data_IF_210679240095
#
_entry.id   IF_210679240095
#
_cell.length_a   1.000
_cell.length_b   1.000
_cell.length_c   1.000
_cell.angle_alpha   90.00
_cell.angle_beta   90.00
_cell.angle_gamma   90.00
#
_symmetry.space_group_name_H-M   'P 1'
#
loop_
_entity.id
_entity.type
_entity.pdbx_description
1 polymer ?
#
# COMPACT_ATOMS: atom_id res chain seq x y z
N UNK A 1 4.52 68.15 -42.04
CA UNK A 1 3.47 67.07 -42.43
C UNK A 1 2.77 66.29 -40.74
N UNK A 2 1.88 67.27 -40.53
CA UNK A 2 1.07 66.88 -39.35
C UNK A 2 -0.04 66.10 -39.16
N UNK A 3 -0.24 64.68 -39.19
CA UNK A 3 -1.65 64.20 -38.63
C UNK A 3 -1.70 64.05 -37.60
N UNK A 4 -2.71 64.45 -36.84
CA UNK A 4 -3.50 64.57 -35.79
C UNK A 4 -4.92 62.94 -36.07
N UNK A 5 -4.65 62.22 -35.27
CA UNK A 5 -5.69 61.30 -35.11
C UNK A 5 -6.54 61.72 -34.09
N UNK A 6 -8.17 61.99 -34.52
CA UNK A 6 -8.99 62.54 -33.72
C UNK A 6 -9.70 60.85 -33.30
N UNK A 7 -9.67 60.99 -31.60
CA UNK A 7 -10.58 60.07 -31.43
C UNK A 7 -11.99 60.01 -31.46
N UNK A 8 -12.64 59.62 -31.28
CA UNK A 8 -14.14 59.43 -31.48
C UNK A 8 -14.55 59.05 -30.26
N UNK A 9 -15.31 59.79 -29.01
CA UNK A 9 -15.89 58.68 -27.59
C UNK A 9 -17.15 58.69 -28.27
N UNK A 10 -17.21 57.48 -28.30
CA UNK A 10 -18.76 56.40 -28.18
C UNK A 10 -19.49 56.33 -26.89
N UNK A 11 -20.58 57.02 -26.66
CA UNK A 11 -21.47 57.06 -25.21
C UNK A 11 -22.05 55.75 -25.75
N UNK A 12 -21.92 54.60 -24.37
CA UNK A 12 -22.49 53.86 -24.56
C UNK A 12 -23.89 54.05 -23.27
N UNK A 13 -24.90 53.47 -23.69
CA UNK A 13 -26.26 53.40 -22.91
C UNK A 13 -25.91 53.25 -21.56
N UNK A 14 -26.81 54.12 -20.49
CA UNK A 14 -26.67 53.23 -19.19
C UNK A 14 -27.92 52.13 -19.20
N UNK A 15 -27.88 51.07 -18.53
CA UNK A 15 -29.05 50.46 -18.23
C UNK A 15 -28.47 49.03 -18.02
N UNK A 16 -28.01 48.64 -17.46
CA UNK A 16 -28.31 47.18 -16.86
C UNK A 16 -27.99 47.52 -14.89
N UNK A 17 -28.83 47.41 -14.55
CA UNK A 17 -28.95 47.27 -12.92
C UNK A 17 -28.47 45.96 -12.55
N UNK A 18 -27.70 45.08 -12.76
CA UNK A 18 -27.87 43.79 -12.09
C UNK A 18 -27.55 43.46 -10.94
N UNK A 19 -28.80 42.98 -10.25
CA UNK A 19 -28.94 42.55 -9.07
C UNK A 19 -28.16 41.08 -9.27
N UNK A 20 -27.00 41.44 -8.25
CA UNK A 20 -25.92 40.31 -8.07
C UNK A 20 -27.07 39.34 -7.17
N UNK A 21 -27.27 38.47 -7.30
CA UNK A 21 -28.15 37.09 -6.39
C UNK A 21 -26.82 36.72 -5.87
N UNK A 22 -26.86 37.21 -3.77
CA UNK A 22 -26.22 36.86 -3.24
C UNK A 22 -25.81 35.14 -3.01
N UNK A 23 -25.20 34.65 -3.59
CA UNK A 23 -25.20 32.97 -3.27
C UNK A 23 -24.73 33.12 -2.26
N UNK A 24 -25.66 32.11 -0.90
CA UNK A 24 -25.66 32.04 -0.04
C UNK A 24 -24.12 31.26 0.50
N UNK A 25 -23.12 32.43 1.16
CA UNK A 25 -22.09 31.55 1.38
C UNK A 25 -22.40 30.01 1.98
N UNK A 26 -22.98 29.71 2.90
CA UNK A 26 -23.54 28.04 3.18
C UNK A 26 -23.63 26.94 2.18
N UNK A 27 -23.56 27.39 0.51
CA UNK A 27 -23.56 26.84 -0.49
C UNK A 27 -22.01 26.14 -0.46
N UNK A 28 -21.39 27.30 -0.54
CA UNK A 28 -20.20 27.19 -1.29
C UNK A 28 -19.24 26.05 0.28
N UNK A 29 -19.80 26.18 1.42
CA UNK A 29 -19.00 25.39 2.13
C UNK A 29 -19.45 23.93 2.36
N UNK A 30 -20.50 23.63 1.68
CA UNK A 30 -20.90 22.11 1.27
C UNK A 30 -20.05 21.31 0.10
N UNK A 31 -19.69 21.75 -0.66
CA UNK A 31 -18.63 22.19 -2.04
C UNK A 31 -17.06 21.74 -1.67
N UNK A 32 -16.41 22.13 -0.44
CA UNK A 32 -15.40 21.95 -0.07
C UNK A 32 -15.02 20.86 0.96
N UNK A 33 -15.82 20.17 1.50
CA UNK A 33 -16.08 18.99 2.43
C UNK A 33 -15.87 17.52 1.41
N UNK A 34 -15.94 17.46 -0.11
CA UNK A 34 -15.79 16.32 -0.54
C UNK A 34 -14.59 16.36 -1.15
N UNK A 35 -13.55 16.55 -0.56
CA UNK A 35 -12.59 16.24 -1.11
C UNK A 35 -12.76 14.73 -1.23
N UNK A 36 -12.82 13.85 -2.32
CA UNK A 36 -12.68 12.33 -2.43
C UNK A 36 -11.91 11.69 -1.56
N UNK A 37 -11.59 10.63 -1.16
CA UNK A 37 -10.66 10.05 -0.77
C UNK A 37 -9.65 9.11 -1.73
N UNK A 38 -10.57 8.88 -2.89
CA UNK A 38 -9.83 8.20 -4.15
C UNK A 38 -9.00 9.64 -5.14
N UNK A 39 -8.84 10.57 -4.45
CA UNK A 39 -8.04 12.14 -5.00
C UNK A 39 -6.81 12.02 -4.07
N UNK A 40 -6.53 11.30 -3.34
CA UNK A 40 -5.16 11.62 -2.43
C UNK A 40 -4.06 10.97 -3.22
N UNK A 41 -3.44 11.64 -4.05
CA UNK A 41 -2.00 10.76 -4.97
C UNK A 41 -1.32 10.25 -3.33
N UNK A 42 -0.93 9.17 -4.75
CA UNK A 42 0.10 8.48 -3.94
C UNK A 42 1.21 8.68 -3.30
N UNK A 43 1.89 8.09 -2.68
CA UNK A 43 3.62 8.88 -2.52
C UNK A 43 4.21 7.94 -3.54
N UNK A 44 5.35 9.09 -3.97
CA UNK A 44 6.46 8.71 -5.06
C UNK A 44 7.33 7.66 -4.48
N UNK A 45 7.36 6.19 -5.03
CA UNK A 45 8.38 5.29 -4.67
C UNK A 45 10.12 5.62 -4.23
N UNK A 46 10.41 5.60 -3.04
CA UNK A 46 11.58 5.21 -3.15
C UNK A 46 11.51 3.99 -2.28
N UNK A 47 12.38 2.77 -2.91
CA UNK A 47 12.88 1.98 -2.24
C UNK A 47 14.41 1.95 -1.76
N UNK A 48 14.62 1.79 -0.93
CA UNK A 48 16.13 1.38 -0.52
C UNK A 48 17.23 0.76 -0.95
N UNK A 49 18.22 1.72 -0.87
CA UNK A 49 19.39 1.49 -1.79
C UNK A 49 19.89 -0.18 -0.92
N UNK A 50 19.41 -0.47 0.39
CA UNK A 50 19.84 -1.57 0.60
C UNK A 50 19.28 -3.26 0.36
N UNK A 51 18.09 -3.02 -0.21
CA UNK A 51 17.15 -3.92 -0.69
C UNK A 51 16.31 -4.17 -1.87
N UNK A 52 16.50 -2.52 -2.24
CA UNK A 52 15.95 -2.38 -3.87
C UNK A 52 15.07 -3.50 -4.35
N UNK A 53 16.60 -4.30 -5.24
CA UNK A 53 16.53 -5.42 -5.66
C UNK A 53 16.11 -6.42 -5.52
N UNK A 54 15.71 -6.77 -3.96
CA UNK A 54 15.22 -7.78 -3.45
C UNK A 54 13.56 -7.44 -3.04
N UNK A 55 13.49 -6.33 -2.43
CA UNK A 55 11.98 -5.95 -2.30
C UNK A 55 11.25 -6.04 -3.71
N UNK A 56 11.47 -5.30 -5.12
CA UNK A 56 11.12 -5.21 -6.37
C UNK A 56 11.16 -7.09 -7.09
N UNK A 57 12.02 -7.76 -6.48
CA UNK A 57 12.02 -9.00 -7.47
C UNK A 57 10.59 -9.86 -6.68
N UNK A 58 10.40 -9.70 -5.43
CA UNK A 58 9.66 -10.23 -4.24
C UNK A 58 8.40 -9.55 -4.21
N UNK A 59 8.33 -8.59 -5.23
CA UNK A 59 7.05 -8.01 -5.13
C UNK A 59 6.25 -8.91 -5.79
N UNK A 60 4.90 -8.80 -5.02
CA UNK A 60 3.79 -10.41 -5.41
C UNK A 60 2.87 -9.01 -6.93
N UNK A 61 2.07 -9.48 -7.75
CA UNK A 61 1.28 -8.51 -9.10
C UNK A 61 -0.33 -8.96 -8.17
N UNK A 62 -1.30 -8.29 -8.67
CA UNK A 62 -2.16 -8.21 -7.83
C UNK A 62 -3.18 -7.93 -8.90
N UNK A 63 -4.10 -8.90 -8.94
CA UNK A 63 -5.48 -8.37 -10.23
C UNK A 63 -6.51 -7.97 -8.80
N UNK A 64 -7.79 -7.40 -9.03
CA UNK A 64 -9.15 -7.10 -8.62
C UNK A 64 -10.10 -7.20 -8.97
N UNK A 65 -11.19 -8.16 -8.34
CA UNK A 65 -12.48 -8.15 -8.96
C UNK A 65 -12.93 -6.43 -9.19
N UNK A 66 -13.97 -6.64 -10.15
CA UNK A 66 -14.65 -5.50 -10.30
C UNK A 66 -16.20 -5.54 -8.88
N UNK A 67 -15.92 -6.27 -8.30
CA UNK A 67 -17.11 -6.23 -6.75
C UNK A 67 -16.43 -5.60 -5.56
N UNK A 68 -15.58 -5.19 -5.85
CA UNK A 68 -14.75 -4.39 -4.28
C UNK A 68 -13.83 -2.96 -5.16
N UNK A 69 -13.56 -2.23 -4.09
CA UNK A 69 -12.46 -1.12 -4.21
C UNK A 69 -11.02 -1.40 -4.94
N UNK A 70 -10.77 -0.67 -6.18
CA UNK A 70 -9.41 -0.65 -5.93
C UNK A 70 -8.20 0.42 -4.75
N UNK A 71 -7.07 -0.25 -5.00
CA UNK A 71 -6.20 -0.06 -4.02
C UNK A 71 -6.08 0.86 -3.59
N UNK A 72 -5.87 2.03 -2.80
CA UNK A 72 -5.50 3.44 -2.51
C UNK A 72 -4.38 3.73 -1.76
N UNK A 73 -4.15 4.68 -1.38
CA UNK A 73 -2.87 5.62 -0.49
C UNK A 73 -3.37 5.20 0.73
N UNK A 74 -3.18 4.98 2.10
CA UNK A 74 -3.28 5.02 3.41
C UNK A 74 -3.24 6.26 3.95
N UNK A 75 -2.57 7.37 3.49
CA UNK A 75 -2.07 8.51 3.58
C UNK A 75 -2.02 9.68 2.61
N UNK A 76 -2.05 11.08 2.66
CA UNK A 76 -1.77 11.86 1.98
C UNK A 76 -1.03 12.29 1.81
N UNK A 77 -0.08 12.49 0.63
CA UNK A 77 1.48 13.18 0.84
C UNK A 77 1.64 14.45 0.94
N UNK A 78 0.03 15.61 0.80
CA UNK A 78 0.49 16.68 0.49
C UNK A 78 -0.10 17.22 1.52
N UNK A 79 -0.83 16.57 2.65
CA UNK A 79 -1.90 17.02 3.47
C UNK A 79 -1.25 16.20 5.11
N UNK A 80 0.31 16.73 4.90
CA UNK A 80 1.10 16.15 6.79
C UNK A 80 0.55 14.75 6.99
N UNK A 81 0.05 13.54 6.09
CA UNK A 81 0.10 12.42 6.53
C UNK A 81 -1.31 12.41 6.80
N UNK A 82 -2.32 13.07 6.04
CA UNK A 82 -3.39 12.87 6.89
C UNK A 82 -4.14 11.88 6.23
N UNK A 83 -4.78 11.15 7.25
CA UNK A 83 -5.57 9.62 6.69
C UNK A 83 -6.33 9.75 5.56
N UNK A 84 -6.27 8.86 4.98
CA UNK A 84 -7.36 8.68 3.99
C UNK A 84 -9.04 8.50 5.27
N UNK A 85 -10.09 9.42 4.89
CA UNK A 85 -11.59 8.73 5.43
C UNK A 85 -11.82 7.64 5.06
N UNK A 86 -11.43 7.01 3.80
CA UNK A 86 -12.39 6.01 4.08
C UNK A 86 -13.59 5.94 3.40
N UNK A 87 -14.21 4.92 2.72
CA UNK A 87 -16.17 4.84 2.61
C UNK A 87 -16.90 4.39 3.23
N UNK A 88 -18.14 4.69 3.89
CA UNK A 88 -19.47 3.65 4.01
C UNK A 88 -19.41 2.53 3.21
N UNK A 89 -19.50 1.56 4.38
CA UNK A 89 -19.80 -0.03 3.52
C UNK A 89 -21.53 -0.25 3.42
N UNK A 90 -22.65 1.14 3.20
CA UNK A 90 -23.97 0.95 3.03
C UNK A 90 -24.54 1.52 1.44
N UNK A 91 -23.15 1.68 0.38
CA UNK A 91 -23.30 1.93 -1.37
C UNK A 91 -23.05 0.72 -1.92
N UNK A 92 -22.87 1.17 -3.18
CA UNK A 92 -22.99 0.16 -4.27
C UNK A 92 -21.38 -0.47 -3.37
N UNK A 93 -21.03 -1.72 -4.03
CA UNK A 93 -19.86 -2.75 -4.23
C UNK A 93 -18.67 -1.70 -4.30
N UNK A 94 -18.52 -1.11 -5.40
CA UNK A 94 -17.64 -0.89 -5.98
C UNK A 94 -17.70 0.90 -6.02
N UNK A 95 -18.65 1.38 -5.44
CA UNK A 95 -19.55 3.16 -5.66
C UNK A 95 -18.05 3.74 -5.19
N UNK A 96 -17.75 4.61 -6.43
CA UNK A 96 -17.17 5.50 -6.04
C UNK A 96 -15.35 5.35 -5.59
N UNK A 97 -15.39 3.82 -5.89
CA UNK A 97 -13.53 3.55 -5.19
C UNK A 97 -12.68 2.55 -6.20
N UNK A 98 -13.66 3.07 -7.35
CA UNK A 98 -12.68 1.84 -8.70
C UNK A 98 -12.39 3.48 -9.70
N UNK A 99 -11.16 4.05 -9.49
CA UNK A 99 -11.15 5.04 -10.64
C UNK A 99 -10.20 3.91 -11.90
N UNK A 100 -10.52 4.52 -13.23
CA UNK A 100 -10.13 4.30 -14.61
C UNK A 100 -8.31 4.42 -14.15
N UNK A 101 -7.80 5.29 -13.38
CA UNK A 101 -6.10 5.35 -13.32
C UNK A 101 -5.82 5.14 -11.61
N UNK A 102 -6.28 4.41 -10.85
CA UNK A 102 -6.47 3.87 -9.59
C UNK A 102 -5.02 3.81 -9.26
N UNK A 103 -4.18 3.39 -10.04
CA UNK A 103 -3.13 3.09 -10.33
C UNK A 103 -1.69 4.67 -9.66
N UNK A 104 -2.64 5.60 -9.94
CA UNK A 104 -1.96 6.67 -9.25
C UNK A 104 -2.28 7.34 -8.13
N UNK A 105 -3.14 6.51 -7.24
CA UNK A 105 -3.62 6.54 -6.09
C UNK A 105 -3.44 5.58 -5.19
N UNK A 106 -2.63 4.53 -5.69
CA UNK A 106 -2.02 2.76 -4.76
C UNK A 106 -0.74 2.71 -4.43
N UNK A 107 0.04 3.06 -3.61
CA UNK A 107 0.38 2.23 -3.25
C UNK A 107 0.54 0.48 -1.98
N UNK A 108 1.71 -0.21 -2.60
CA UNK A 108 2.20 -1.24 -1.79
C UNK A 108 3.24 -0.70 -0.63
N UNK A 109 2.37 -1.26 0.83
CA UNK A 109 3.34 -0.89 1.97
C UNK A 109 3.96 -2.20 2.02
N UNK A 110 5.38 -1.86 2.20
CA UNK A 110 6.30 -2.80 2.17
C UNK A 110 7.35 -2.84 3.99
N UNK A 111 7.12 -3.89 4.59
CA UNK A 111 8.21 -4.00 5.71
C UNK A 111 9.26 -5.48 5.51
N UNK A 112 10.24 -5.34 5.94
CA UNK A 112 11.05 -6.97 6.27
C UNK A 112 11.42 -7.13 7.82
N UNK A 113 10.99 -8.62 7.90
CA UNK A 113 11.92 -8.73 8.69
C UNK A 113 12.86 -10.00 8.62
N UNK A 114 14.38 -9.71 9.06
CA UNK A 114 15.08 -10.97 8.10
C UNK A 114 15.89 -11.45 9.23
N UNK A 115 16.40 -12.88 9.61
CA UNK A 115 17.09 -13.40 10.40
C UNK A 115 18.33 -13.87 9.85
N UNK A 116 19.47 -13.97 10.34
CA UNK A 116 20.33 -14.64 10.05
C UNK A 116 21.14 -15.62 10.58
N UNK A 117 21.76 -17.16 10.78
CA UNK A 117 21.73 -18.29 11.76
C UNK A 117 23.11 -18.25 10.85
N UNK A 118 23.79 -19.48 11.62
CA UNK A 118 24.95 -20.69 11.47
C UNK A 118 24.48 -22.10 11.50
N UNK A 119 24.28 -22.39 10.46
CA UNK A 119 23.54 -23.65 10.89
C UNK A 119 24.80 -24.97 10.11
N UNK A 120 25.36 -25.61 10.94
CA UNK A 120 26.22 -26.54 10.30
C UNK A 120 27.37 -25.80 9.31
N UNK A 121 27.98 -24.62 10.14
CA UNK A 121 29.15 -24.04 9.04
C UNK A 121 28.63 -23.02 7.65
N UNK A 122 27.21 -23.34 7.67
CA UNK A 122 26.34 -22.37 6.36
C UNK A 122 25.78 -21.30 7.31
N UNK A 123 25.87 -19.78 6.45
CA UNK A 123 25.32 -18.97 6.84
C UNK A 123 24.17 -18.70 5.89
N UNK A 124 23.08 -18.87 6.85
CA UNK A 124 21.70 -18.83 6.34
C UNK A 124 20.72 -17.93 6.68
N UNK A 125 20.34 -17.21 5.93
CA UNK A 125 19.38 -15.97 6.10
C UNK A 125 18.15 -15.86 5.34
N UNK A 126 17.15 -16.18 6.24
CA UNK A 126 15.79 -15.96 6.33
C UNK A 126 14.91 -14.80 6.50
N UNK A 127 14.13 -14.33 5.40
CA UNK A 127 13.13 -13.09 5.69
C UNK A 127 12.18 -13.48 5.38
N UNK A 128 11.13 -12.56 5.86
CA UNK A 128 9.56 -12.20 5.81
C UNK A 128 9.16 -11.45 4.99
N UNK A 129 9.17 -11.05 4.29
CA UNK A 129 8.25 -9.48 3.07
C UNK A 129 7.00 -9.42 3.12
N UNK A 130 6.49 -8.31 3.92
CA UNK A 130 5.38 -7.90 3.74
C UNK A 130 4.77 -6.96 3.13
N UNK A 131 3.97 -7.34 1.92
CA UNK A 131 3.07 -6.12 1.27
C UNK A 131 1.87 -6.26 1.20
N UNK A 132 1.74 -4.86 1.68
CA UNK A 132 0.43 -4.99 1.95
C UNK A 132 -0.52 -3.75 0.99
N UNK A 133 -1.65 -3.88 1.13
CA UNK A 133 -2.86 -3.16 0.17
C UNK A 133 -3.94 -2.69 0.64
N UNK A 134 -4.14 -1.34 1.23
CA UNK A 134 -4.97 -0.59 1.60
C UNK A 134 -6.68 -0.24 0.73
N UNK A 135 -7.25 -0.10 0.86
CA UNK A 135 -8.77 -0.12 0.42
C UNK A 135 -10.04 0.84 1.18
N UNK A 136 -10.34 1.79 0.21
CA UNK A 136 -11.16 2.68 1.34
C UNK A 136 -12.31 2.26 2.00
N UNK A 137 -13.01 0.90 1.85
CA UNK A 137 -13.88 -0.01 2.27
C UNK A 137 -13.63 -1.83 1.83
N UNK A 138 -14.12 -2.24 2.46
CA UNK A 138 -14.52 -3.84 2.51
C UNK A 138 -15.85 -3.71 2.56
N UNK A 139 -16.48 -4.40 1.03
CA UNK A 139 -18.07 -4.53 0.95
C UNK A 139 -18.50 -5.27 0.33
N UNK A 140 -18.79 -6.91 0.28
CA UNK A 140 -18.97 -7.83 -0.47
C UNK A 140 -20.88 -8.42 -1.08
N UNK A 141 -21.68 -7.76 -0.17
CA UNK A 141 -22.59 -6.95 -0.59
C UNK A 141 -23.68 -6.08 -0.60
N UNK A 142 -24.27 -5.49 -1.95
CA UNK A 142 -24.50 -4.18 -2.04
C UNK A 142 -26.05 -3.76 -1.77
N UNK A 143 -25.88 -2.54 -0.91
CA UNK A 143 -27.16 -2.02 -0.55
C UNK A 143 -27.67 -2.58 0.59
N UNK A 144 -26.83 -3.05 1.36
CA UNK A 144 -27.13 -4.02 2.82
C UNK A 144 -26.47 -3.12 4.01
N UNK A 145 -27.16 -3.18 4.91
CA UNK A 145 -26.27 -2.79 6.41
C UNK A 145 -25.41 -4.57 6.82
N UNK A 146 -25.61 -5.96 6.15
CA UNK A 146 -24.96 -6.72 6.40
C UNK A 146 -23.94 -6.77 5.81
N UNK A 147 -22.73 -6.72 6.79
CA UNK A 147 -22.00 -7.17 6.78
C UNK A 147 -20.63 -5.61 5.81
N UNK A 148 -18.80 -5.99 5.65
CA UNK A 148 -18.62 -5.26 5.67
C UNK A 148 -18.08 -3.45 6.58
N UNK A 149 -16.87 -2.97 5.84
CA UNK A 149 -16.71 -1.84 7.05
C UNK A 149 -15.53 -0.78 6.17
N UNK A 150 -15.31 0.30 6.94
CA UNK A 150 -15.02 1.45 6.44
C UNK A 150 -13.30 0.72 6.63
N UNK A 151 -12.57 1.43 5.63
CA UNK A 151 -11.43 0.80 5.72
C UNK A 151 -11.09 -0.84 5.11
N UNK A 152 -10.20 -1.17 4.54
CA UNK A 152 -9.73 -2.62 4.90
C UNK A 152 -8.02 -2.57 4.19
N UNK A 153 -7.50 -3.30 4.61
CA UNK A 153 -5.70 -3.84 4.68
C UNK A 153 -5.55 -5.22 4.40
N UNK A 154 -5.14 -5.49 3.15
CA UNK A 154 -4.98 -7.17 3.43
C UNK A 154 -3.41 -7.50 2.97
N UNK A 155 -2.78 -8.32 3.30
CA UNK A 155 -1.41 -8.61 3.48
C UNK A 155 -1.24 -9.77 2.41
N UNK A 156 -0.43 -9.94 1.85
CA UNK A 156 1.27 -10.88 1.45
C UNK A 156 2.09 -11.12 2.35
N UNK A 157 2.47 -12.22 2.12
CA UNK A 157 4.13 -12.40 3.15
C UNK A 157 4.58 -13.02 2.40
N UNK A 158 6.10 -12.25 1.33
CA UNK A 158 6.47 -13.44 0.65
C UNK A 158 7.85 -14.00 1.52
N UNK A 159 8.42 -15.54 1.19
CA UNK A 159 9.31 -16.04 2.45
C UNK A 159 10.62 -16.17 1.76
N UNK A 160 11.66 -15.55 1.73
CA UNK A 160 12.69 -15.91 1.38
C UNK A 160 13.86 -16.66 2.24
N UNK A 161 14.63 -17.08 1.81
CA UNK A 161 15.96 -17.84 1.87
C UNK A 161 17.27 -17.38 0.98
N UNK A 162 18.39 -17.09 1.60
CA UNK A 162 19.84 -17.19 1.29
C UNK A 162 20.75 -18.02 1.97
N UNK A 163 21.74 -18.70 1.25
CA UNK A 163 22.43 -19.85 1.91
C UNK A 163 23.84 -19.10 1.27
N UNK A 164 25.08 -19.19 1.61
CA UNK A 164 26.17 -18.72 2.08
C UNK A 164 26.34 -17.95 1.02
N UNK A 165 25.60 -16.33 1.46
CA UNK A 165 25.46 -15.49 0.24
C UNK A 165 25.16 -15.84 -0.98
N UNK A 166 25.09 -16.99 -1.89
CA UNK A 166 23.80 -17.55 -2.90
C UNK A 166 23.04 -16.56 -2.92
N UNK A 167 22.25 -16.19 -4.26
CA UNK A 167 21.38 -15.94 -4.69
C UNK A 167 20.06 -15.92 -3.65
N UNK A 168 19.22 -14.99 -3.63
CA UNK A 168 18.05 -15.10 -3.18
C UNK A 168 16.74 -15.98 -3.15
N UNK A 169 15.95 -16.34 -3.05
CA UNK A 169 14.85 -17.62 -3.27
C UNK A 169 14.09 -17.70 -2.64
N UNK A 170 12.81 -17.58 -3.06
CA UNK A 170 11.10 -17.06 -2.74
C UNK A 170 10.93 -18.92 -2.50
N UNK A 171 10.88 -19.57 -0.87
CA UNK A 171 10.43 -20.72 -0.93
C UNK A 171 9.09 -20.71 -0.79
N UNK A 172 7.99 -19.65 -0.52
CA UNK A 172 6.72 -19.76 0.39
C UNK A 172 6.16 -18.01 -0.06
N UNK A 173 4.59 -18.18 -0.40
CA UNK A 173 3.92 -17.03 -0.03
C UNK A 173 3.25 -17.28 0.51
N UNK A 174 2.45 -16.44 1.82
CA UNK A 174 1.26 -16.63 2.60
C UNK A 174 0.25 -15.08 2.32
N UNK A 175 -1.05 -15.59 2.15
CA UNK A 175 -1.80 -14.27 1.62
C UNK A 175 -2.90 -14.00 2.75
N UNK A 176 -3.41 -12.74 3.55
CA UNK A 176 -4.24 -12.57 4.51
C UNK A 176 -5.84 -13.39 3.93
N UNK A 177 -6.52 -13.69 4.67
CA UNK A 177 -8.12 -13.99 4.62
C UNK A 177 -8.58 -13.87 5.92
N UNK A 178 -9.56 -13.04 6.52
CA UNK A 178 -9.98 -12.74 7.90
C UNK A 178 -9.29 -12.67 9.15
N UNK A 179 -8.36 -11.92 9.17
CA UNK A 179 -7.43 -12.22 9.92
C UNK A 179 -6.53 -13.65 10.08
N UNK A 180 -6.37 -14.24 9.04
CA UNK A 180 -5.85 -15.58 8.68
C UNK A 180 -4.50 -15.72 7.43
N UNK A 181 -3.38 -16.33 7.66
CA UNK A 181 -2.83 -16.72 6.63
C UNK A 181 -3.01 -17.64 5.69
N UNK A 182 -2.82 -18.29 4.72
CA UNK A 182 -2.70 -19.12 4.05
C UNK A 182 -1.96 -19.23 3.49
N UNK A 183 -0.90 -20.36 3.75
CA UNK A 183 0.70 -20.12 3.45
C UNK A 183 0.67 -21.38 2.20
N UNK A 184 1.54 -21.18 1.21
CA UNK A 184 2.18 -22.17 -0.14
C UNK A 184 3.32 -22.35 -0.69
N UNK A 185 4.08 -23.22 -1.12
CA UNK A 185 4.83 -22.63 -2.01
C UNK A 185 4.59 -22.10 -3.17
N UNK A 186 6.30 -21.42 -3.33
CA UNK A 186 6.65 -20.80 -4.80
C UNK A 186 5.69 -21.93 -6.20
N UNK A 187 6.23 -22.83 -5.70
CA UNK A 187 6.04 -24.10 -6.76
C UNK A 187 4.66 -24.39 -7.05
N UNK A 188 3.76 -24.39 -6.00
CA UNK A 188 2.29 -24.57 -6.09
C UNK A 188 1.05 -23.59 -6.29
N UNK A 189 1.77 -22.47 -6.72
CA UNK A 189 0.88 -21.29 -6.83
C UNK A 189 1.53 -20.71 -8.26
N UNK A 190 0.81 -19.91 -9.21
CA UNK A 190 0.94 -19.70 -10.43
C UNK A 190 1.69 -18.29 -10.01
N UNK A 191 2.83 -17.86 -10.58
CA UNK A 191 3.58 -16.49 -10.84
C UNK A 191 3.93 -16.09 -11.63
N UNK A 192 4.07 -15.15 -11.73
CA UNK A 192 3.95 -14.16 -13.20
C UNK A 192 6.04 -13.61 -13.11
N UNK A 193 6.60 -14.14 -13.78
CA UNK A 193 7.83 -14.39 -13.83
C UNK A 193 8.90 -14.31 -12.27
N UNK A 194 8.28 -15.03 -11.47
CA UNK A 194 8.79 -15.01 -10.04
C UNK A 194 8.25 -14.41 -9.24
N UNK A 195 7.24 -13.63 -9.64
CA UNK A 195 5.82 -12.72 -8.99
C UNK A 195 5.21 -13.09 -8.86
N UNK A 196 4.72 -13.72 -7.11
CA UNK A 196 3.27 -13.96 -6.43
C UNK A 196 2.34 -13.59 -7.08
N UNK A 197 1.47 -14.55 -8.16
CA UNK A 197 0.44 -13.86 -8.09
C UNK A 197 -1.00 -13.98 -7.49
N UNK A 198 -1.95 -12.74 -6.90
CA UNK A 198 -2.56 -12.43 -5.96
C UNK A 198 -4.32 -11.94 -6.34
N UNK A 199 -5.32 -12.38 -6.24
CA UNK A 199 -6.27 -11.67 -6.19
C UNK A 199 -6.74 -11.12 -5.23
N UNK A 200 -7.44 -9.78 -4.97
CA UNK A 200 -8.54 -9.70 -3.87
C UNK A 200 -9.69 -9.76 -4.70
N UNK A 201 -10.24 -10.80 -3.42
CA UNK A 201 -11.66 -11.26 -4.48
C UNK A 201 -13.05 -11.00 -3.52
N UNK A 202 -14.25 -11.17 -3.82
CA UNK A 202 -15.14 -11.19 -2.36
C UNK A 202 -14.83 -12.68 -1.91
N UNK A 203 -15.00 -13.15 -0.77
CA UNK A 203 -14.99 -14.18 -0.07
C UNK A 203 -16.07 -14.05 1.11
N UNK A 204 -17.02 -15.16 0.54
CA UNK A 204 -17.67 -15.20 1.41
C UNK A 204 -19.34 -14.29 1.74
N UNK A 205 -20.32 -13.90 2.38
CA UNK A 205 -21.18 -12.74 2.01
C UNK A 205 -20.76 -11.74 2.87
N UNK A 206 -20.05 -11.02 3.49
CA UNK A 206 -19.47 -10.02 4.02
C UNK A 206 -18.42 -9.08 3.67
N UNK A 207 -17.57 -9.72 3.22
CA UNK A 207 -16.63 -9.42 2.81
C UNK A 207 -15.33 -9.51 1.94
N UNK A 208 -14.44 -9.08 1.50
CA UNK A 208 -13.17 -9.75 0.41
C UNK A 208 -12.00 -9.94 1.31
N UNK A 209 -11.35 -10.50 0.50
CA UNK A 209 -9.89 -11.31 1.23
C UNK A 209 -8.69 -11.38 -0.06
N UNK A 210 -7.39 -11.92 0.14
CA UNK A 210 -6.21 -12.27 -0.58
C UNK A 210 -6.74 -13.91 -0.89
N UNK A 211 -6.26 -14.07 -2.22
CA UNK A 211 -6.02 -15.39 -2.75
C UNK A 211 -4.94 -15.42 -3.47
N UNK A 212 -4.08 -16.34 -3.71
CA UNK A 212 -3.65 -17.12 -4.69
C UNK A 212 -4.55 -17.06 -5.69
N UNK A 213 -4.12 -16.97 -6.50
CA UNK A 213 -4.68 -17.10 -8.31
C UNK A 213 -4.58 -17.96 -8.80
N UNK A 214 -5.90 -18.29 -9.53
CA UNK A 214 -5.83 -19.54 -10.15
C UNK A 214 -6.05 -19.38 -12.31
N UNK A 215 -6.20 -20.74 -12.64
CA UNK A 215 -5.71 -20.51 -14.11
C UNK A 215 -7.10 -19.83 -14.88
N UNK A 216 -8.01 -19.73 -14.71
CA UNK A 216 -9.09 -18.82 -15.00
C UNK A 216 -8.79 -17.44 -15.01
N UNK A 217 -8.24 -16.88 -13.67
CA UNK A 217 -7.42 -15.41 -13.67
C UNK A 217 -6.39 -15.17 -14.28
N UNK A 218 -5.30 -16.20 -14.33
CA UNK A 218 -4.75 -16.15 -15.60
C UNK A 218 -5.15 -16.10 -17.54
N UNK A 219 -6.07 -16.48 -17.78
CA UNK A 219 -6.88 -16.43 -18.60
C UNK A 219 -7.85 -15.32 -18.61
N UNK A 220 -7.90 -14.22 -17.99
CA UNK A 220 -8.89 -13.44 -18.21
C UNK A 220 -10.24 -13.65 -18.24
N UNK A 221 -10.64 -14.78 -17.90
CA UNK A 221 -12.07 -15.00 -18.07
C UNK A 221 -12.56 -15.34 -16.68
N UNK A 222 -13.38 -14.53 -15.94
CA UNK A 222 -13.45 -14.73 -14.96
C UNK A 222 -15.33 -14.26 -14.79
N UNK A 223 -16.33 -14.48 -14.37
CA UNK A 223 -17.79 -14.35 -14.28
C UNK A 223 -18.09 -13.01 -13.97
N UNK A 224 -17.09 -12.14 -12.77
CA UNK A 224 -17.64 -11.27 -12.11
C UNK A 224 -16.95 -9.99 -12.72
N UNK A 225 -16.32 -10.11 -13.61
CA UNK A 225 -15.28 -8.74 -14.74
C UNK A 225 -14.07 -8.84 -14.32
N UNK A 226 -13.37 -9.80 -13.98
CA UNK A 226 -12.34 -9.62 -13.55
C UNK A 226 -11.48 -9.45 -14.76
N UNK A 227 -10.67 -8.59 -14.44
CA UNK A 227 -9.42 -7.96 -15.71
C UNK A 227 -8.67 -9.08 -16.37
N UNK A 228 -7.92 -9.87 -15.49
CA UNK A 228 -6.96 -10.78 -15.44
C UNK A 228 -5.36 -10.22 -16.08
N UNK A 229 -5.63 -8.95 -15.42
CA UNK A 229 -4.45 -8.09 -15.79
C UNK A 229 -3.86 -7.95 -14.36
N UNK A 230 -2.49 -8.18 -14.06
CA UNK A 230 -2.20 -8.49 -12.90
C UNK A 230 -1.07 -7.48 -12.84
N UNK A 231 -1.25 -6.07 -11.47
CA UNK A 231 -0.38 -5.19 -11.28
C UNK A 231 0.77 -5.54 -10.32
N UNK A 232 1.34 -4.94 -9.80
CA UNK A 232 2.18 -3.70 -8.58
C UNK A 232 2.03 -2.49 -8.37
N UNK A 233 0.91 -1.86 -7.65
CA UNK A 233 1.12 -0.72 -7.27
C UNK A 233 2.15 -0.22 -6.51
N UNK A 234 2.45 1.41 -7.01
CA UNK A 234 3.68 1.73 -6.49
C UNK A 234 4.31 0.88 -5.13
N UNK A 235 5.41 0.54 -4.88
CA UNK A 235 5.86 0.07 -3.47
C UNK A 235 6.50 1.20 -2.47
N UNK A 236 6.19 1.37 -1.13
CA UNK A 236 6.58 2.27 0.01
C UNK A 236 7.37 1.29 0.96
N UNK A 237 8.21 1.09 1.18
CA UNK A 237 9.41 1.20 2.17
C UNK A 237 9.48 1.63 3.68
N UNK A 238 8.15 2.00 4.46
CA UNK A 238 8.50 3.24 4.99
C UNK A 238 9.20 2.93 6.25
N UNK A 239 9.48 1.35 6.74
CA UNK A 239 10.75 1.74 7.84
C UNK A 239 12.40 1.80 6.75
N UNK A 240 12.67 2.07 5.83
CA UNK A 240 13.92 1.49 5.28
C UNK A 240 13.95 3.32 4.09
N UNK A 241 13.02 3.20 3.45
CA UNK A 241 13.07 4.35 2.88
C UNK A 241 11.80 4.88 2.24
N UNK A 242 11.61 6.26 2.26
CA UNK A 242 10.46 7.25 1.48
C UNK A 242 11.03 7.63 0.26
N UNK A 243 10.35 8.20 -0.67
CA UNK A 243 10.77 9.19 -1.85
C UNK A 243 11.13 10.62 -1.20
N UNK A 244 12.31 10.60 -1.55
CA UNK A 244 12.68 12.32 -1.33
C UNK A 244 12.75 13.22 -2.42
N UNK A 245 12.01 14.07 -2.35
CA UNK A 245 12.16 15.17 -3.82
C UNK A 245 13.62 15.95 -3.51
N UNK A 246 14.07 15.49 -2.17
CA UNK A 246 15.17 16.26 -2.40
C UNK A 246 16.73 15.07 -2.54
N UNK A 247 17.65 15.50 -2.17
CA UNK A 247 18.83 14.01 -1.79
C UNK A 247 19.38 14.25 -0.81
N UNK A 248 18.94 15.16 0.41
CA UNK A 248 18.85 15.51 1.99
C UNK A 248 18.87 13.79 3.00
N UNK A 249 19.60 13.02 2.85
CA UNK A 249 19.24 12.01 3.96
C UNK A 249 18.55 12.08 5.39
N UNK A 250 18.89 13.31 6.06
CA UNK A 250 18.01 13.98 7.08
C UNK A 250 16.17 14.13 7.02
N UNK A 251 16.32 14.85 5.77
CA UNK A 251 14.79 15.29 5.40
C UNK A 251 13.96 14.05 4.97
N UNK A 252 14.52 12.72 4.34
CA UNK A 252 14.17 11.24 4.21
C UNK A 252 14.21 10.95 5.22
N UNK A 253 14.74 10.77 6.11
CA UNK A 253 14.36 10.20 7.45
C UNK A 253 13.75 10.76 8.26
N UNK A 254 13.29 12.15 8.57
CA UNK A 254 12.13 12.84 9.14
C UNK A 254 10.43 12.60 8.31
N UNK A 255 10.86 12.02 6.93
CA UNK A 255 9.48 12.02 6.32
C UNK A 255 9.07 10.39 6.36
N UNK A 256 10.24 9.56 6.76
CA UNK A 256 10.11 8.36 7.31
C UNK A 256 9.59 7.43 8.36
N UNK A 257 10.35 8.67 9.41
CA UNK A 257 9.43 8.36 10.56
C UNK A 257 8.34 8.50 10.77
N UNK A 258 8.25 9.82 10.32
CA UNK A 258 6.66 10.66 10.41
C UNK A 258 5.60 9.98 9.45
N UNK A 259 5.59 8.62 8.57
CA UNK A 259 5.05 8.01 8.11
C UNK A 259 4.94 6.93 9.03
N UNK A 260 6.02 6.84 9.72
CA UNK A 260 5.51 5.34 10.66
C UNK A 260 5.16 5.58 12.26
N UNK A 261 5.25 6.61 12.42
CA UNK A 261 4.59 7.60 13.61
C UNK A 261 2.90 7.74 13.13
N UNK A 262 2.63 8.26 11.88
CA UNK A 262 1.23 8.30 11.80
C UNK A 262 0.86 7.04 11.57
N UNK A 263 1.56 5.85 10.87
CA UNK A 263 1.14 4.86 10.85
C UNK A 263 0.55 4.36 12.22
N UNK A 264 1.95 3.96 13.21
CA UNK A 264 1.45 3.56 14.30
C UNK A 264 0.17 4.27 15.51
N UNK A 265 -0.16 5.41 15.14
CA UNK A 265 -0.87 6.11 15.48
C UNK A 265 -2.20 6.16 15.02
N UNK A 266 -2.74 5.76 13.81
CA UNK A 266 -3.81 5.69 13.60
C UNK A 266 -4.56 4.34 13.43
N UNK A 267 -5.87 5.01 13.16
CA UNK A 267 -7.47 4.29 13.10
C UNK A 267 -8.09 3.61 12.05
N UNK A 268 -7.80 2.22 11.83
CA UNK A 268 -8.54 2.07 10.19
C UNK A 268 -9.70 1.26 10.98
N UNK A 269 -10.21 1.42 12.25
CA UNK A 269 -11.25 0.42 12.06
C UNK A 269 -10.92 -0.91 12.45
N UNK A 270 -12.11 -1.74 11.77
CA UNK A 270 -11.29 -3.41 11.88
C UNK A 270 -10.47 -3.85 10.91
N UNK A 271 -9.78 -2.64 9.86
CA UNK A 271 -8.84 -3.16 9.18
C UNK A 271 -7.49 -2.80 9.92
N UNK A 272 -6.45 -3.49 9.62
CA UNK A 272 -5.29 -3.26 10.20
C UNK A 272 -3.40 -3.50 9.63
N UNK A 273 -2.85 -2.97 9.44
CA UNK A 273 -1.62 -3.06 8.73
C UNK A 273 -0.97 -3.71 9.81
N UNK A 274 -0.53 -5.05 9.10
CA UNK A 274 0.07 -6.25 9.96
C UNK A 274 1.46 -5.61 10.74
N UNK A 275 2.14 -5.01 9.69
CA UNK A 275 3.45 -4.47 9.75
C UNK A 275 3.71 -2.66 10.36
N UNK A 276 2.39 -2.59 11.05
CA UNK A 276 2.17 -1.66 11.63
C UNK A 276 3.12 -0.74 12.73
N UNK A 277 3.41 -1.54 13.47
CA UNK A 277 4.72 -1.42 14.56
C UNK A 277 5.61 -2.86 14.88
N UNK A 278 6.36 -3.29 15.84
CA UNK A 278 7.09 -3.97 15.55
C UNK A 278 6.39 -5.04 16.57
N UNK A 279 5.96 -5.13 17.28
CA UNK A 279 5.11 -6.52 18.23
C UNK A 279 4.36 -7.20 16.44
N UNK A 280 3.52 -5.80 16.12
CA UNK A 280 2.42 -6.43 14.74
C UNK A 280 3.12 -7.36 13.79
N UNK A 281 4.56 -6.76 13.30
CA UNK A 281 5.11 -7.37 12.36
C UNK A 281 5.88 -8.75 13.40
N UNK A 282 6.18 -8.71 14.30
CA UNK A 282 7.20 -10.24 14.63
C UNK A 282 5.77 -10.74 14.99
N UNK A 283 4.81 -10.90 15.80
CA UNK A 283 3.38 -11.71 15.42
C UNK A 283 3.14 -12.30 14.27
N UNK A 284 3.08 -11.76 13.37
CA UNK A 284 2.57 -11.47 12.13
C UNK A 284 3.04 -12.93 11.52
N UNK A 285 4.53 -12.26 11.53
CA UNK A 285 6.17 -13.21 10.98
C UNK A 285 5.82 -14.53 11.66
N UNK A 286 5.64 -14.57 12.74
CA UNK A 286 5.59 -15.76 13.66
C UNK A 286 4.53 -16.95 13.29
N UNK A 287 3.08 -16.45 13.29
CA UNK A 287 2.13 -17.07 12.96
C UNK A 287 1.85 -17.82 11.71
N UNK A 288 2.66 -16.97 10.74
CA UNK A 288 2.29 -17.06 9.31
C UNK A 288 3.87 -18.21 8.98
N UNK A 289 4.56 -18.27 9.71
CA UNK A 289 5.81 -19.18 9.59
C UNK A 289 5.44 -20.57 8.47
N UNK A 290 5.87 -21.02 7.39
CA UNK A 290 5.41 -22.41 6.86
C UNK A 290 6.34 -23.24 7.50
N UNK A 291 5.92 -23.65 8.24
CA UNK A 291 6.20 -24.38 9.87
C UNK A 291 6.21 -26.18 8.88
N UNK A 292 5.74 -26.65 7.92
CA UNK A 292 5.59 -27.62 7.26
C UNK A 292 6.34 -28.07 6.28
N UNK A 293 7.65 -26.88 6.24
CA UNK A 293 8.96 -27.07 5.10
C UNK A 293 10.48 -27.41 6.57
N UNK A 294 10.96 -28.20 6.18
CA UNK A 294 12.23 -28.25 6.63
C UNK A 294 13.09 -27.24 6.82
N UNK A 295 12.98 -26.44 5.91
CA UNK A 295 13.97 -24.55 6.06
C UNK A 295 13.55 -24.19 6.96
N UNK A 296 12.27 -23.77 7.18
CA UNK A 296 11.57 -22.76 8.61
C UNK A 296 11.02 -23.41 9.85
N UNK A 297 11.05 -25.07 10.06
CA UNK A 297 10.61 -25.99 10.95
C UNK A 297 10.72 -25.79 12.25
N UNK A 298 12.00 -25.51 12.97
CA UNK A 298 11.95 -24.53 14.28
C UNK A 298 12.30 -23.75 13.96
N UNK A 299 12.21 -22.50 13.00
CA UNK A 299 12.53 -21.26 12.79
C UNK A 299 11.33 -20.72 13.76
N UNK A 300 12.13 -19.22 14.39
CA UNK A 300 10.96 -18.23 14.81
C UNK A 300 11.93 -16.80 15.13
N UNK A 301 11.51 -15.67 14.64
CA UNK A 301 12.00 -14.42 14.73
C UNK A 301 11.80 -14.09 16.08
N UNK A 302 12.36 -12.76 16.76
CA UNK A 302 12.83 -12.39 17.65
C UNK A 302 12.95 -10.93 17.77
N UNK A 303 12.72 -9.77 18.91
CA UNK A 303 12.71 -8.70 18.84
C UNK A 303 13.99 -8.90 18.43
N UNK A 304 14.92 -8.87 18.41
CA UNK A 304 16.37 -8.54 18.33
C UNK A 304 17.01 -8.84 16.94
N UNK A 305 16.00 -9.63 15.66
CA UNK A 305 15.67 -9.66 14.84
C UNK A 305 14.80 -8.09 14.13
N UNK A 306 14.11 -8.28 14.96
CA UNK A 306 13.42 -6.25 14.39
C UNK A 306 14.48 -5.58 14.65
N UNK A 307 14.91 -5.50 15.36
CA UNK A 307 16.05 -4.60 15.90
C UNK A 307 17.10 -4.41 14.87
N UNK A 308 17.79 -5.76 14.74
CA UNK A 308 18.33 -5.98 13.65
C UNK A 308 18.44 -5.78 12.47
N UNK A 309 17.15 -5.78 11.98
CA UNK A 309 16.94 -5.72 10.51
C UNK A 309 16.73 -4.33 10.44
N UNK A 310 16.18 -3.20 11.09
CA UNK A 310 16.36 -2.01 11.06
C UNK A 310 17.31 -1.08 11.11
N UNK A 311 18.15 -1.61 12.45
CA UNK A 311 19.79 -1.24 12.16
C UNK A 311 20.37 -1.35 10.65
N UNK A 312 19.83 -2.56 10.88
CA UNK A 312 21.22 -2.72 9.03
C UNK A 312 20.37 -1.92 7.88
N UNK A 313 18.94 -1.60 7.69
CA UNK A 313 18.14 -0.72 6.63
C UNK A 313 18.72 0.51 7.00
N UNK A 314 18.79 1.15 8.22
CA UNK A 314 19.20 2.52 8.84
C UNK A 314 20.53 2.95 7.85
N UNK A 315 21.48 1.72 8.48
CA UNK A 315 22.98 1.74 7.75
C UNK A 315 22.91 2.03 6.74
N UNK A 316 22.37 1.27 5.49
CA UNK A 316 22.40 1.36 4.67
C UNK A 316 21.52 2.53 3.82
N UNK A 317 21.06 2.68 4.22
CA UNK A 317 19.94 4.06 3.70
C UNK A 317 20.80 5.39 4.17
N UNK A 318 21.28 5.93 5.29
CA UNK A 318 21.52 6.46 6.14
C UNK A 318 22.98 6.59 7.18
N UNK A 319 24.07 6.26 5.92
CA UNK A 319 25.44 5.65 6.10
C UNK A 319 26.21 7.63 6.91
N UNK A 320 25.91 8.00 6.91
CA UNK A 320 26.56 9.56 7.34
C UNK A 320 26.34 10.02 8.58
N UNK A 321 24.67 9.38 8.77
CA UNK A 321 24.04 10.18 9.92
C UNK A 321 23.96 8.79 10.76
N UNK A 322 24.13 7.39 10.53
CA UNK A 322 23.20 6.50 11.06
C UNK A 322 23.76 6.55 12.81
N UNK A 323 24.86 7.53 13.51
CA UNK A 323 25.46 7.68 14.56
C UNK A 323 24.17 8.50 15.42
N UNK A 324 23.83 9.42 14.46
CA UNK A 324 22.81 10.48 15.18
C UNK A 324 21.31 10.02 15.15
N UNK A 325 21.23 8.81 14.50
CA UNK A 325 19.51 8.62 13.93
C UNK A 325 19.12 7.37 15.31
N UNK A 326 20.16 6.61 16.00
CA UNK A 326 19.86 5.94 16.79
C UNK A 326 18.56 6.28 17.90
N UNK A 327 18.96 7.05 18.15
CA UNK A 327 17.64 7.71 19.14
C UNK A 327 16.49 8.18 17.96
#
# INVERSE_FOLDING_TARGET
MNNTFKFRRFNLPSLLKTTLAAIPVSLMALYAMDVRADELPRWDTAITKYNEKQVRNFHPVFDFDSDGCYPATPFDRNANLRQNPGRNATASLSGNCQYSHWGVYANTIHRQLCKATDEGGNKVERCAHFYELYFEKDQAVGLTFLGGHRHDVETVIVWTGKINGQGDFISHTSVSAHGKFTTRRLDEILNQSGHPMVVYHKDGAGTHAFRFANSQDKAKVEFLGNWGEFYAPDLISHYSALPSWDNDEWTRYQANRNYRLTLEGSNFGSASFKTRNDGEILNNANSAIPRNDPFWQNFSFSFDDVWATRAQEFQANYPQNYQQIRE
#
